data_IF_454572547059
#
_entry.id   IF_454572547059
#
_cell.length_a   1.000
_cell.length_b   1.000
_cell.length_c   1.000
_cell.angle_alpha   90.00
_cell.angle_beta   90.00
_cell.angle_gamma   90.00
#
_symmetry.space_group_name_H-M   'P 1'
#
loop_
_entity.id
_entity.type
_entity.pdbx_description
1 polymer ?
#
# COMPACT_ATOMS: atom_id res chain seq x y z
N UNK A 1 -9.94 19.25 -1.66
CA UNK A 1 -9.11 18.04 -2.42
C UNK A 1 -7.61 18.18 -1.29
N UNK A 2 -7.33 16.65 -0.40
CA UNK A 2 -6.73 16.67 0.38
C UNK A 2 -5.39 16.34 -0.67
N UNK A 3 -4.53 16.89 -0.80
CA UNK A 3 -3.21 16.57 -1.23
C UNK A 3 -2.16 14.63 -1.52
N UNK A 4 -2.88 14.30 -2.19
CA UNK A 4 -2.73 13.05 -2.54
C UNK A 4 -0.81 12.90 -2.62
N UNK A 5 -0.36 14.22 -3.10
CA UNK A 5 1.39 14.30 -3.07
C UNK A 5 1.91 13.86 -1.88
N UNK A 6 0.81 13.94 -0.70
CA UNK A 6 2.33 13.43 0.51
C UNK A 6 1.51 12.19 1.31
N UNK A 7 1.25 10.93 0.30
CA UNK A 7 0.41 9.91 0.96
C UNK A 7 1.35 9.04 1.61
N UNK A 8 2.77 8.53 1.01
CA UNK A 8 3.66 7.49 1.84
C UNK A 8 4.33 8.42 2.95
N UNK A 9 4.31 10.00 3.14
CA UNK A 9 4.83 10.37 4.05
C UNK A 9 3.93 10.42 5.60
N UNK A 10 2.20 10.46 4.99
CA UNK A 10 1.65 10.22 6.43
C UNK A 10 1.12 8.93 6.65
N UNK A 11 1.60 7.74 5.40
CA UNK A 11 1.96 6.58 6.19
C UNK A 11 2.85 6.50 7.05
N UNK A 12 3.81 7.07 7.17
CA UNK A 12 5.18 7.07 7.71
C UNK A 12 5.63 7.64 8.69
N UNK A 13 4.38 8.48 8.88
CA UNK A 13 4.12 9.54 10.19
C UNK A 13 3.24 9.11 10.79
N UNK A 14 2.32 7.99 10.16
CA UNK A 14 0.91 7.78 11.71
C UNK A 14 1.48 6.52 11.83
N UNK A 15 2.43 5.61 11.37
CA UNK A 15 2.86 4.34 11.86
C UNK A 15 3.97 4.20 12.59
N UNK A 16 3.85 3.88 13.75
CA UNK A 16 5.31 3.46 14.36
C UNK A 16 5.86 2.41 13.89
N UNK A 17 6.91 2.96 12.40
CA UNK A 17 7.53 1.35 11.87
C UNK A 17 8.74 1.10 13.10
N UNK A 18 8.36 -0.43 13.13
CA UNK A 18 9.74 -1.21 13.66
C UNK A 18 10.36 -1.53 12.41
N UNK A 19 11.78 -1.43 12.58
CA UNK A 19 12.78 -1.35 11.39
C UNK A 19 13.61 -2.88 11.61
N UNK A 20 13.22 -4.07 11.12
CA UNK A 20 14.39 -5.01 11.33
C UNK A 20 14.89 -5.51 10.15
N UNK A 21 16.38 -4.54 9.83
CA UNK A 21 17.02 -4.71 8.90
C UNK A 21 18.03 -6.23 9.29
N UNK A 22 17.51 -7.23 10.04
CA UNK A 22 18.56 -8.69 9.66
C UNK A 22 17.60 -9.20 9.62
N UNK A 23 16.48 -8.89 8.72
CA UNK A 23 15.31 -10.04 7.81
C UNK A 23 15.86 -10.03 6.57
N UNK A 24 17.18 -9.26 6.03
CA UNK A 24 17.51 -8.93 4.92
C UNK A 24 18.93 -8.22 4.53
N UNK A 25 19.89 -9.02 3.71
CA UNK A 25 21.32 -8.57 3.62
C UNK A 25 20.78 -7.68 2.41
N UNK A 26 20.19 -8.02 1.30
CA UNK A 26 19.89 -6.72 0.50
C UNK A 26 20.00 -4.94 0.80
N UNK A 27 21.12 -4.62 0.43
CA UNK A 27 21.35 -3.20 0.51
C UNK A 27 20.79 -1.92 0.48
N UNK A 28 19.93 -2.79 -1.14
CA UNK A 28 18.95 -1.48 -1.84
C UNK A 28 17.78 -1.35 -0.60
N UNK A 29 17.15 -2.54 -0.58
CA UNK A 29 16.26 -2.83 0.55
C UNK A 29 16.57 -1.82 1.71
N UNK A 30 17.68 -2.27 2.42
CA UNK A 30 18.43 -1.21 3.97
C UNK A 30 18.38 0.32 3.47
N UNK A 31 18.45 0.81 2.05
CA UNK A 31 18.79 2.43 1.91
C UNK A 31 17.56 2.55 1.68
N UNK A 32 16.60 2.39 1.21
CA UNK A 32 15.29 2.74 0.98
C UNK A 32 14.41 2.82 2.05
N UNK A 33 14.62 1.87 3.19
CA UNK A 33 14.02 2.17 4.45
C UNK A 33 14.79 3.17 5.12
N UNK A 34 16.58 3.48 5.37
CA UNK A 34 16.97 4.75 5.91
C UNK A 34 16.73 6.19 5.40
N UNK A 35 16.51 5.93 4.23
CA UNK A 35 16.26 7.16 3.43
C UNK A 35 14.87 7.48 2.97
N UNK A 36 13.76 6.91 4.11
CA UNK A 36 12.23 7.27 3.82
C UNK A 36 12.46 8.64 4.43
N UNK A 37 12.84 8.99 4.94
CA UNK A 37 12.24 10.54 5.47
C UNK A 37 12.71 11.83 4.45
N UNK A 38 13.70 11.29 3.58
CA UNK A 38 13.97 12.16 2.65
C UNK A 38 13.32 11.68 1.06
N UNK A 39 11.71 11.15 1.04
CA UNK A 39 11.38 10.89 -0.03
C UNK A 39 10.49 11.76 -0.03
N UNK A 40 10.81 12.05 -1.62
CA UNK A 40 9.88 13.38 -2.67
C UNK A 40 8.76 12.91 -3.14
N UNK A 41 7.77 13.56 -2.33
CA UNK A 41 6.16 13.27 -2.91
C UNK A 41 6.09 13.59 -4.85
N UNK A 42 5.50 12.57 -5.15
CA UNK A 42 4.91 12.90 -6.96
C UNK A 42 3.59 12.21 -7.24
N UNK A 43 3.12 12.36 -8.22
CA UNK A 43 1.71 12.16 -8.29
C UNK A 43 2.38 10.80 -9.46
N UNK A 44 3.51 10.18 -10.13
CA UNK A 44 3.57 9.13 -10.74
C UNK A 44 4.98 9.26 -11.23
N UNK A 45 5.49 7.92 -9.85
CA UNK A 45 4.82 7.07 -8.51
C UNK A 45 4.80 7.97 -7.49
N UNK A 46 3.74 7.05 -6.82
CA UNK A 46 3.31 8.74 -5.46
C UNK A 46 4.76 9.03 -5.09
N UNK A 47 6.08 8.47 -4.60
CA UNK A 47 6.84 9.17 -4.13
C UNK A 47 8.35 8.59 -4.92
N UNK A 48 9.47 9.38 -4.74
CA UNK A 48 10.61 8.63 -5.26
C UNK A 48 11.78 9.47 -4.64
N UNK A 49 13.36 8.93 -4.74
CA UNK A 49 14.34 9.49 -3.58
C UNK A 49 15.46 9.32 -4.46
N UNK A 50 16.64 10.35 -4.71
CA UNK A 50 17.95 9.63 -5.49
C UNK A 50 19.10 9.86 -4.22
N UNK A 51 19.92 8.76 -5.09
CA UNK A 51 20.97 8.58 -4.37
C UNK A 51 21.85 8.18 -4.68
N UNK A 52 23.13 8.96 -5.28
CA UNK A 52 24.25 8.52 -6.31
C UNK A 52 23.53 8.43 -7.46
N UNK A 53 24.12 7.55 -8.42
CA UNK A 53 23.53 7.46 -9.68
C UNK A 53 22.32 6.33 -9.71
N UNK A 54 21.37 6.02 -8.91
CA UNK A 54 20.16 5.78 -9.00
C UNK A 54 18.63 5.81 -8.49
N UNK A 55 17.63 6.57 -9.08
CA UNK A 55 16.43 6.82 -8.56
C UNK A 55 15.77 5.77 -8.17
N UNK A 56 15.33 5.91 -7.29
CA UNK A 56 14.34 4.49 -6.74
C UNK A 56 12.89 5.78 -6.26
N UNK A 57 11.78 4.89 -7.69
CA UNK A 57 10.40 5.16 -7.47
C UNK A 57 9.47 4.55 -6.61
N UNK A 58 8.50 4.70 -5.85
CA UNK A 58 7.82 4.35 -4.82
C UNK A 58 6.56 4.52 -5.04
N UNK A 59 5.82 3.62 -5.32
CA UNK A 59 4.32 3.05 -5.87
C UNK A 59 3.89 2.84 -4.52
N UNK A 60 2.60 3.06 -4.10
CA UNK A 60 1.74 2.70 -2.73
C UNK A 60 0.53 1.86 -3.38
N UNK A 61 0.76 0.37 -2.61
CA UNK A 61 -0.80 0.07 -3.28
C UNK A 61 -1.12 -0.41 -1.85
N UNK A 62 -2.30 0.11 -1.67
CA UNK A 62 -3.14 -0.21 -0.39
C UNK A 62 -3.92 -1.40 -0.97
N UNK A 63 -4.12 -2.52 0.00
CA UNK A 63 -5.04 -3.71 0.04
C UNK A 63 -5.46 -3.83 0.85
N UNK A 64 -6.44 -5.04 1.33
CA UNK A 64 -7.17 -5.21 2.18
C UNK A 64 -7.53 -6.83 2.25
N UNK A 65 -8.19 -7.41 2.97
CA UNK A 65 -8.64 -9.01 3.25
C UNK A 65 -9.67 -9.04 2.65
N UNK A 66 -10.83 -7.96 2.88
CA UNK A 66 -11.76 -7.74 2.23
C UNK A 66 -12.62 -7.71 1.15
N UNK A 67 -12.99 -7.64 0.04
CA UNK A 67 -13.99 -8.03 -0.92
C UNK A 67 -13.85 -6.58 -1.48
N UNK A 68 -13.41 -6.11 -2.07
CA UNK A 68 -13.74 -4.39 -3.17
C UNK A 68 -14.91 -4.68 -3.49
N UNK A 69 -16.05 -3.87 -2.98
CA UNK A 69 -17.51 -3.82 -3.16
C UNK A 69 -17.34 -2.21 -3.76
N UNK A 70 -18.38 -2.58 -4.74
CA UNK A 70 -18.52 -1.74 -5.86
C UNK A 70 -19.24 0.24 -5.50
N UNK A 71 -19.33 -0.16 -4.33
CA UNK A 71 -19.39 0.93 -3.71
C UNK A 71 -18.30 1.88 -2.87
N UNK A 72 -16.92 0.81 -2.89
CA UNK A 72 -15.35 1.35 -2.72
C UNK A 72 -14.90 0.42 -1.29
N UNK A 73 -14.16 0.72 -0.94
CA UNK A 73 -13.17 0.18 0.39
C UNK A 73 -14.02 0.17 1.62
N UNK A 74 -14.61 -1.11 2.35
CA UNK A 74 -15.56 -1.44 3.08
C UNK A 74 -14.46 -0.39 4.53
N UNK A 75 -13.67 -0.37 4.73
CA UNK A 75 -12.98 0.78 5.61
C UNK A 75 -13.57 1.86 5.67
N UNK A 76 -13.55 2.53 4.90
CA UNK A 76 -13.87 3.91 4.01
C UNK A 76 -15.78 3.91 4.35
N UNK A 77 -16.08 3.00 4.03
CA UNK A 77 -17.59 2.82 4.39
C UNK A 77 -17.90 2.78 5.54
N UNK A 78 -17.36 2.19 6.66
CA UNK A 78 -17.90 2.15 7.99
C UNK A 78 -16.99 3.37 8.78
N UNK A 79 -15.91 4.02 8.02
CA UNK A 79 -15.80 5.30 8.96
C UNK A 79 -16.77 6.33 8.37
N UNK A 80 -17.12 6.43 7.47
CA UNK A 80 -18.02 7.12 7.10
C UNK A 80 -19.69 7.17 7.73
N UNK A 81 -19.73 5.98 8.01
CA UNK A 81 -20.63 5.77 8.80
C UNK A 81 -20.51 6.15 10.46
N UNK A 82 -19.48 5.61 10.58
CA UNK A 82 -19.22 6.31 12.19
C UNK A 82 -18.70 7.80 11.98
N UNK A 83 -18.62 8.22 11.26
CA UNK A 83 -19.01 9.90 11.73
C UNK A 83 -20.15 10.56 11.15
N UNK A 84 -21.21 9.71 10.99
CA UNK A 84 -22.96 10.24 10.66
C UNK A 84 -23.20 9.35 12.16
N UNK A 85 -22.55 8.43 12.66
CA UNK A 85 -23.54 7.56 14.09
C UNK A 85 -25.06 8.05 14.57
N UNK A 86 -25.09 9.60 14.35
CA UNK A 86 -26.60 9.83 14.79
C UNK A 86 -27.38 10.09 14.17
N UNK A 87 -26.89 9.48 12.80
CA UNK A 87 -27.97 9.33 11.27
C UNK A 87 -27.80 7.96 10.95
N UNK A 88 -27.38 6.85 11.65
CA UNK A 88 -27.58 5.60 11.61
C UNK A 88 -29.01 5.12 12.11
N UNK A 89 -30.21 4.54 11.20
CA UNK A 89 -31.13 3.87 11.95
C UNK A 89 -30.73 2.38 12.44
N UNK A 90 -29.98 1.90 11.40
CA UNK A 90 -29.28 0.59 12.17
C UNK A 90 -27.82 0.36 11.71
N UNK A 91 -27.37 -0.41 12.48
CA UNK A 91 -25.90 -1.09 12.35
C UNK A 91 -25.85 -1.67 11.04
N UNK A 92 -25.23 -1.70 9.74
CA UNK A 92 -25.20 -2.09 8.62
C UNK A 92 -24.14 -3.68 8.89
N UNK A 93 -24.98 -4.51 9.10
CA UNK A 93 -24.55 -5.61 8.93
C UNK A 93 -23.28 -6.38 7.97
N UNK A 94 -22.08 -5.76 7.56
CA UNK A 94 -21.32 -6.15 6.28
C UNK A 94 -20.79 -7.51 6.56
N UNK A 95 -21.16 -8.25 5.75
CA UNK A 95 -20.99 -9.63 5.78
C UNK A 95 -19.15 -9.30 4.68
N UNK A 96 -18.58 -9.50 5.86
CA UNK A 96 -16.73 -9.10 5.37
C UNK A 96 -16.49 -9.94 5.13
N UNK A 97 -16.43 -11.57 5.48
CA UNK A 97 -15.82 -12.09 4.39
C UNK A 97 -14.73 -11.98 4.22
N UNK A 98 -13.21 -12.13 5.65
CA UNK A 98 -12.06 -11.73 5.65
C UNK A 98 -11.50 -13.01 4.54
N UNK A 99 -10.54 -13.09 3.69
CA UNK A 99 -9.90 -13.69 2.91
C UNK A 99 -8.60 -13.23 2.18
N UNK A 100 -7.87 -14.61 2.97
CA UNK A 100 -6.37 -14.09 1.87
C UNK A 100 -6.36 -13.96 0.51
N UNK A 101 -7.03 -14.40 0.08
CA UNK A 101 -7.28 -15.05 -1.74
C UNK A 101 -7.74 -13.23 -2.37
N UNK A 102 -8.75 -12.87 -1.24
CA UNK A 102 -9.49 -11.29 -1.95
C UNK A 102 -7.94 -10.19 -1.51
N UNK A 103 -7.15 -10.50 -1.02
CA UNK A 103 -6.07 -10.15 -0.54
C UNK A 103 -4.95 -9.79 -1.68
N UNK A 104 -4.77 -10.86 -2.22
CA UNK A 104 -3.96 -11.51 -3.54
C UNK A 104 -4.36 -11.02 -4.57
N UNK A 105 -5.69 -11.20 -4.95
CA UNK A 105 -6.36 -10.94 -6.05
C UNK A 105 -6.27 -9.64 -6.10
N UNK A 106 -6.62 -8.55 -4.84
CA UNK A 106 -6.60 -6.99 -4.72
C UNK A 106 -5.35 -6.68 -4.97
N UNK A 107 -4.27 -6.98 -4.85
CA UNK A 107 -2.86 -6.89 -5.08
C UNK A 107 -2.39 -7.17 -6.53
N UNK A 108 -2.75 -8.45 -7.02
CA UNK A 108 -2.74 -9.02 -8.49
C UNK A 108 -3.91 -8.01 -9.71
N UNK A 109 -4.57 -7.38 -8.94
CA UNK A 109 -5.16 -6.18 -10.02
C UNK A 109 -4.63 -4.65 -9.69
N UNK A 110 -4.37 -4.38 -8.64
CA UNK A 110 -3.60 -3.39 -9.28
C UNK A 110 -2.31 -3.34 -9.42
N UNK A 111 -1.52 -4.27 -9.17
CA UNK A 111 -0.47 -4.75 -10.59
C UNK A 111 -0.75 -4.54 -11.79
N UNK A 112 -1.54 -5.21 -12.09
CA UNK A 112 -2.11 -5.22 -13.71
C UNK A 112 -2.82 -3.64 -14.05
N UNK A 113 -3.41 -3.33 -13.24
CA UNK A 113 -3.45 -1.60 -13.58
C UNK A 113 -2.88 -0.71 -13.78
N UNK A 114 -1.22 -1.30 -12.88
CA UNK A 114 -0.74 0.27 -12.89
C UNK A 114 0.54 -0.23 -13.46
N UNK A 115 0.79 -1.30 -14.23
CA UNK A 115 2.18 -1.83 -14.83
C UNK A 115 2.68 -1.40 -15.66
N UNK A 116 1.45 -0.83 -16.95
CA UNK A 116 1.66 -0.17 -17.97
C UNK A 116 2.00 1.24 -17.87
N UNK A 117 2.47 1.80 -16.56
CA UNK A 117 2.74 3.06 -15.94
C UNK A 117 4.04 3.01 -15.92
N UNK A 118 4.72 1.77 -15.30
CA UNK A 118 5.98 1.75 -14.93
C UNK A 118 7.00 2.36 -15.68
N UNK A 119 6.77 1.91 -16.86
CA UNK A 119 8.03 2.80 -17.70
C UNK A 119 7.38 3.99 -18.12
N UNK A 120 6.62 4.93 -18.17
CA UNK A 120 6.24 6.23 -18.43
C UNK A 120 7.10 6.80 -16.62
N UNK A 121 6.74 5.83 -15.63
CA UNK A 121 7.72 6.94 -14.41
C UNK A 121 9.14 6.52 -14.48
N UNK A 122 9.78 5.47 -14.81
CA UNK A 122 11.24 5.52 -15.48
C UNK A 122 11.73 6.54 -16.12
N UNK A 123 10.69 6.79 -17.48
CA UNK A 123 11.17 7.84 -18.34
C UNK A 123 11.15 9.03 -18.07
N UNK A 124 10.10 9.54 -17.06
CA UNK A 124 10.60 11.00 -16.46
C UNK A 124 11.10 11.24 -15.72
N UNK A 125 11.59 10.24 -14.51
CA UNK A 125 12.51 10.47 -13.65
C UNK A 125 13.82 10.34 -13.60
N UNK A 126 13.65 9.73 -15.11
CA UNK A 126 15.29 9.48 -16.07
C UNK A 126 15.77 10.80 -16.89
N UNK A 127 14.51 11.23 -17.30
CA UNK A 127 14.65 12.07 -18.84
C UNK A 127 16.18 12.66 -18.97
N UNK A 128 16.49 13.50 -17.45
CA UNK A 128 17.66 14.20 -17.54
C UNK A 128 19.05 13.49 -16.74
N UNK A 129 19.03 12.56 -16.26
CA UNK A 129 19.87 11.78 -15.61
C UNK A 129 20.42 10.81 -16.81
N UNK A 130 21.10 10.39 -16.45
CA UNK A 130 21.98 9.00 -16.69
C UNK A 130 22.24 8.03 -15.60
N UNK A 131 20.77 7.71 -15.10
CA UNK A 131 20.57 7.18 -13.77
C UNK A 131 19.90 5.80 -14.10
N UNK A 132 20.43 4.67 -12.94
CA UNK A 132 20.00 3.79 -13.26
C UNK A 132 17.99 3.98 -12.45
N UNK A 133 17.26 3.21 -12.49
CA UNK A 133 16.03 3.30 -12.17
C UNK A 133 15.48 1.88 -11.55
N UNK A 134 14.77 1.96 -10.46
CA UNK A 134 14.81 1.14 -10.03
C UNK A 134 13.01 1.24 -8.83
N UNK A 135 12.19 0.55 -9.25
CA UNK A 135 10.94 0.44 -8.62
C UNK A 135 10.47 0.37 -7.78
N UNK A 136 10.23 0.57 -6.49
CA UNK A 136 9.51 -0.07 -4.97
C UNK A 136 8.43 0.08 -5.00
N UNK A 137 7.75 -0.92 -4.80
CA UNK A 137 6.60 -1.43 -4.23
C UNK A 137 6.04 -1.38 -2.92
N UNK A 138 5.21 -0.49 -2.62
CA UNK A 138 5.16 -0.75 -1.08
C UNK A 138 3.91 -1.29 -0.65
N UNK A 139 3.77 -2.12 -0.20
CA UNK A 139 2.21 -2.66 0.49
C UNK A 139 1.61 -2.23 1.48
N UNK A 140 0.53 -1.67 1.43
CA UNK A 140 -0.33 -1.28 2.87
C UNK A 140 -1.42 -2.38 2.99
N UNK A 141 -1.01 -3.27 4.35
CA UNK A 141 -2.41 -3.82 4.70
C UNK A 141 -3.62 -3.31 5.37
N UNK A 142 -4.55 -2.64 4.80
CA UNK A 142 -5.30 -1.97 5.53
C UNK A 142 -6.57 -3.10 5.98
N UNK A 143 -6.27 -4.02 6.13
CA UNK A 143 -7.46 -4.32 6.62
C UNK A 143 -7.46 -4.25 8.10
N UNK A 144 -8.65 -3.08 8.69
CA UNK A 144 -9.01 -3.01 9.95
C UNK A 144 -10.09 -4.32 10.83
N UNK A 145 -9.23 -4.37 11.61
CA UNK A 145 -9.20 -5.47 12.56
C UNK A 145 -11.17 -5.62 12.28
N UNK A 146 -11.78 -6.77 12.32
CA UNK A 146 -12.98 -7.01 12.62
C UNK A 146 -13.88 -6.13 13.71
N UNK A 147 -12.92 -6.01 14.74
CA UNK A 147 -13.67 -5.24 15.75
C UNK A 147 -14.50 -3.92 15.46
N UNK A 148 -14.05 -3.16 14.26
CA UNK A 148 -14.31 -2.27 13.62
C UNK A 148 -15.95 -2.64 13.52
N UNK A 149 -15.80 -3.81 12.52
CA UNK A 149 -17.37 -4.00 12.21
C UNK A 149 -18.75 -4.57 13.11
N UNK A 150 -17.78 -5.53 13.46
CA UNK A 150 -18.48 -6.17 15.06
C UNK A 150 -18.17 -5.98 16.52
N UNK A 151 -18.73 -5.59 17.43
CA UNK A 151 -17.76 -5.28 18.73
C UNK A 151 -17.41 -7.04 18.93
N UNK A 152 -16.53 -6.95 19.54
CA UNK A 152 -15.91 -8.24 20.25
C UNK A 152 -15.18 -9.11 19.00
N UNK A 153 -15.40 -8.96 17.90
CA UNK A 153 -14.40 -9.54 17.03
C UNK A 153 -13.05 -9.36 17.41
N UNK A 154 -12.28 -10.00 18.19
CA UNK A 154 -10.70 -9.90 18.05
C UNK A 154 -9.82 -10.99 17.44
N UNK A 155 -10.08 -11.60 16.73
CA UNK A 155 -8.69 -12.34 16.40
C UNK A 155 -8.36 -11.76 15.24
N UNK A 156 -7.02 -11.82 15.07
CA UNK A 156 -5.87 -11.21 14.46
C UNK A 156 -5.96 -12.65 13.32
N UNK A 157 -6.74 -12.06 11.88
CA UNK A 157 -6.26 -12.56 10.80
C UNK A 157 -5.08 -12.61 10.29
N UNK A 158 -3.99 -13.07 10.70
CA UNK A 158 -2.73 -13.31 10.31
C UNK A 158 -2.41 -13.44 9.09
N UNK A 159 -0.75 -13.38 8.49
CA UNK A 159 -0.43 -12.09 7.94
C UNK A 159 -0.24 -13.38 6.48
N UNK A 160 -0.06 -11.84 5.89
CA UNK A 160 0.40 -11.59 4.50
C UNK A 160 1.13 -13.01 4.28
N UNK A 161 0.67 -13.85 3.58
CA UNK A 161 1.33 -14.60 2.46
C UNK A 161 2.81 -14.35 1.93
N UNK A 162 3.78 -14.22 2.38
CA UNK A 162 4.98 -13.59 1.30
C UNK A 162 5.37 -14.43 0.39
N UNK A 163 5.26 -15.95 0.64
CA UNK A 163 5.65 -16.42 -0.67
C UNK A 163 4.66 -16.24 -1.42
N UNK A 164 3.35 -16.03 -1.48
CA UNK A 164 2.10 -15.67 -2.40
C UNK A 164 2.41 -14.70 -2.92
N UNK A 165 2.38 -13.76 -2.28
CA UNK A 165 2.69 -11.85 -3.01
C UNK A 165 3.89 -12.36 -3.75
N UNK A 166 5.25 -12.95 -3.18
CA UNK A 166 6.93 -12.81 -3.93
C UNK A 166 6.16 -13.64 -5.45
N UNK A 167 5.38 -14.58 -5.87
CA UNK A 167 5.17 -14.90 -7.19
C UNK A 167 4.03 -14.15 -7.76
N UNK A 168 3.04 -13.46 -7.18
CA UNK A 168 2.91 -12.40 -7.73
C UNK A 168 3.29 -11.23 -8.05
N UNK A 169 4.26 -10.32 -7.67
CA UNK A 169 5.41 -9.89 -8.23
C UNK A 169 6.52 -11.06 -9.49
N UNK A 170 6.65 -11.80 -9.16
CA UNK A 170 7.10 -12.42 -9.98
C UNK A 170 6.95 -12.57 -11.27
N UNK A 171 5.23 -12.36 -11.66
CA UNK A 171 4.47 -12.50 -12.99
C UNK A 171 4.38 -11.22 -13.73
N UNK A 172 5.36 -10.19 -12.57
CA UNK A 172 5.32 -8.56 -13.36
C UNK A 172 6.42 -8.49 -13.99
N UNK A 173 7.60 -9.25 -14.37
CA UNK A 173 8.90 -8.61 -14.64
C UNK A 173 9.13 -7.58 -15.76
#
# INVERSE_FOLDING_TARGET
MENSKNEIKKILDTYELYEDFSITNDEDIKHVIQHRKNYIPSEKPDAFFKQNNVIYGIEHFQISLYKKLKSGDISKQAKGSQCNREKMREDKDFDLHPSIENLLTALSDNLHSHSGSFEAYRDRLTKDNNCKYRLIIFVEDSSESGYIVRKRETQAINPLLLKQIANIFLEYK
#
